data_IF_138418559739
#
_entry.id   IF_138418559739
#
_cell.length_a   1.000
_cell.length_b   1.000
_cell.length_c   1.000
_cell.angle_alpha   90.00
_cell.angle_beta   90.00
_cell.angle_gamma   90.00
#
_symmetry.space_group_name_H-M   'P 1'
#
loop_
_entity.id
_entity.type
_entity.pdbx_description
1 polymer ?
#
# COMPACT_ATOMS: atom_id res chain seq x y z
N UNK A 1 -12.31 -6.64 -10.09
CA UNK A 1 -11.27 -7.87 -10.93
C UNK A 1 -9.91 -7.89 -10.70
N UNK A 2 -8.94 -8.73 -11.06
CA UNK A 2 -7.55 -8.82 -11.26
C UNK A 2 -6.69 -8.24 -12.64
N UNK A 3 -6.16 -7.08 -12.53
CA UNK A 3 -5.88 -6.81 -13.88
C UNK A 3 -4.59 -7.68 -14.18
N UNK A 4 -3.98 -7.29 -15.53
CA UNK A 4 -3.01 -8.40 -16.24
C UNK A 4 -1.90 -8.24 -15.46
N UNK A 5 -1.44 -7.09 -15.17
CA UNK A 5 -0.43 -6.68 -13.95
C UNK A 5 -0.33 -7.25 -12.74
N UNK A 6 -1.27 -7.26 -12.22
CA UNK A 6 -1.40 -8.12 -11.25
C UNK A 6 -1.33 -9.39 -10.70
N UNK A 7 -1.89 -10.14 -12.14
CA UNK A 7 -1.79 -11.76 -12.79
C UNK A 7 -0.57 -11.80 -13.05
N UNK A 8 -0.03 -11.35 -13.88
CA UNK A 8 1.54 -11.07 -14.15
C UNK A 8 2.92 -10.89 -12.82
N UNK A 9 2.48 -10.03 -11.58
CA UNK A 9 3.50 -9.88 -10.45
C UNK A 9 2.90 -11.69 -10.14
N UNK A 10 1.71 -12.22 -9.50
CA UNK A 10 1.80 -13.52 -8.67
C UNK A 10 2.30 -14.72 -9.58
N UNK A 11 2.61 -14.43 -10.57
CA UNK A 11 3.82 -15.38 -11.28
C UNK A 11 4.70 -15.12 -10.84
N UNK A 12 5.34 -13.79 -10.98
CA UNK A 12 6.77 -13.43 -10.40
C UNK A 12 7.06 -13.94 -9.76
N UNK A 13 6.08 -13.54 -8.44
CA UNK A 13 6.37 -13.35 -7.18
C UNK A 13 6.48 -15.84 -7.08
N UNK A 14 5.61 -16.34 -7.47
CA UNK A 14 6.20 -17.72 -7.53
C UNK A 14 7.33 -18.25 -7.78
N UNK A 15 7.59 -17.53 -9.06
CA UNK A 15 8.82 -17.91 -9.39
C UNK A 15 9.88 -17.76 -9.02
N UNK A 16 9.96 -16.38 -7.99
CA UNK A 16 11.37 -16.00 -7.16
C UNK A 16 10.99 -17.02 -5.54
N UNK A 17 9.93 -17.38 -5.29
CA UNK A 17 9.82 -18.11 -3.99
C UNK A 17 10.07 -19.62 -4.34
N UNK A 18 9.90 -20.08 -5.50
CA UNK A 18 10.62 -21.30 -5.90
C UNK A 18 11.97 -21.58 -5.97
N UNK A 19 12.44 -20.47 -6.48
CA UNK A 19 13.55 -20.37 -6.42
C UNK A 19 14.74 -20.16 -5.63
N UNK A 20 13.97 -19.66 -4.03
CA UNK A 20 14.27 -19.62 -2.82
C UNK A 20 14.55 -20.97 -2.12
N UNK A 21 13.16 -21.85 -2.52
CA UNK A 21 12.98 -22.96 -1.95
C UNK A 21 13.46 -24.66 -3.73
N UNK A 22 14.58 -23.99 -4.31
CA UNK A 22 15.55 -25.14 -5.47
C UNK A 22 14.78 -25.67 -5.83
N UNK A 23 13.45 -25.47 -6.14
CA UNK A 23 12.71 -26.42 -6.61
C UNK A 23 13.11 -26.23 -8.63
N UNK A 24 12.31 -27.40 -9.10
CA UNK A 24 13.07 -27.49 -10.31
C UNK A 24 13.02 -26.07 -11.17
N UNK A 25 14.62 -25.90 -12.12
CA UNK A 25 14.15 -24.80 -12.91
C UNK A 25 14.10 -24.61 -14.32
N UNK A 26 13.72 -26.06 -14.33
CA UNK A 26 12.06 -25.83 -15.56
C UNK A 26 10.76 -24.94 -15.32
N UNK A 27 10.57 -25.37 -13.66
CA UNK A 27 9.11 -25.04 -13.72
C UNK A 27 9.53 -23.45 -13.44
N UNK A 28 10.79 -22.83 -12.56
CA UNK A 28 10.67 -21.62 -12.33
C UNK A 28 10.73 -20.60 -13.41
N UNK A 29 11.81 -20.77 -14.71
CA UNK A 29 11.42 -20.51 -15.72
C UNK A 29 10.66 -20.06 -16.52
N UNK A 30 9.64 -21.57 -16.45
CA UNK A 30 8.32 -21.37 -16.91
C UNK A 30 7.25 -20.31 -16.27
N UNK A 31 7.39 -19.90 -14.93
CA UNK A 31 6.68 -19.16 -14.56
C UNK A 31 7.26 -17.51 -14.46
N UNK A 32 8.45 -17.59 -14.74
CA UNK A 32 8.92 -16.08 -14.67
C UNK A 32 9.09 -16.09 -16.29
N UNK A 33 8.53 -17.18 -17.60
CA UNK A 33 8.46 -16.25 -18.80
C UNK A 33 6.77 -16.64 -18.78
N UNK A 34 5.86 -17.09 -18.15
CA UNK A 34 4.68 -16.39 -17.57
C UNK A 34 4.64 -15.18 -17.10
N UNK A 35 5.38 -14.42 -16.59
CA UNK A 35 5.17 -13.23 -16.06
C UNK A 35 5.31 -12.33 -17.24
N UNK A 36 6.46 -12.23 -17.69
CA UNK A 36 6.69 -11.47 -19.04
C UNK A 36 5.97 -11.76 -20.07
N UNK A 37 5.23 -12.79 -20.17
CA UNK A 37 4.35 -12.60 -21.46
C UNK A 37 3.17 -11.92 -21.09
N UNK A 38 2.89 -12.39 -19.96
CA UNK A 38 1.27 -11.50 -19.45
C UNK A 38 1.64 -10.41 -19.23
N UNK A 39 2.69 -9.56 -18.72
CA UNK A 39 2.71 -8.30 -18.69
C UNK A 39 3.02 -7.51 -20.13
N UNK A 40 3.22 -8.14 -21.21
CA UNK A 40 2.96 -7.37 -23.06
C UNK A 40 1.92 -8.29 -23.26
N UNK A 41 0.54 -8.76 -22.32
CA UNK A 41 -0.34 -9.24 -23.18
C UNK A 41 -0.85 -7.65 -23.45
N UNK A 42 -1.73 -7.18 -24.46
CA UNK A 42 -3.11 -6.24 -24.56
C UNK A 42 -4.15 -6.46 -24.19
N UNK A 43 -4.32 -7.41 -24.63
CA UNK A 43 -6.36 -7.93 -24.30
C UNK A 43 -6.01 -8.03 -22.88
N UNK A 44 -7.46 -8.52 -22.89
CA UNK A 44 -8.08 -8.32 -21.26
C UNK A 44 -7.93 -9.92 -20.52
N UNK A 45 -7.97 -10.20 -19.86
CA UNK A 45 -7.21 -11.58 -19.62
C UNK A 45 -8.37 -11.81 -18.57
N UNK A 46 -9.07 -11.21 -17.55
CA UNK A 46 -10.34 -10.95 -17.11
C UNK A 46 -11.49 -12.01 -18.33
N UNK A 47 -11.41 -11.09 -19.33
CA UNK A 47 -12.57 -11.80 -20.27
C UNK A 47 -11.89 -12.53 -21.42
N UNK A 48 -10.49 -13.05 -20.89
CA UNK A 48 -10.45 -14.33 -21.77
C UNK A 48 -10.84 -15.85 -21.43
N UNK A 49 -11.39 -16.48 -22.21
CA UNK A 49 -11.55 -17.41 -22.05
C UNK A 49 -10.13 -18.70 -22.31
N UNK A 50 -9.84 -19.67 -21.25
CA UNK A 50 -8.67 -20.67 -20.98
C UNK A 50 -8.23 -21.04 -22.71
N UNK A 51 -8.78 -21.38 -23.08
CA UNK A 51 -8.17 -21.21 -24.99
C UNK A 51 -7.81 -20.44 -25.76
N UNK A 52 -7.86 -19.33 -25.48
CA UNK A 52 -7.23 -17.91 -25.57
C UNK A 52 -6.26 -17.40 -25.54
N UNK A 53 -6.30 -18.34 -23.34
CA UNK A 53 -4.91 -17.75 -22.95
C UNK A 53 -3.78 -18.76 -22.98
N UNK A 54 -4.58 -20.22 -23.63
CA UNK A 54 -3.23 -21.38 -23.70
C UNK A 54 -2.75 -20.65 -25.35
N UNK A 55 -3.21 -19.72 -26.22
CA UNK A 55 -2.39 -19.62 -27.41
C UNK A 55 -1.69 -18.50 -26.77
N UNK A 56 -1.66 -17.63 -25.79
CA UNK A 56 -0.43 -16.65 -25.50
C UNK A 56 0.92 -17.36 -25.55
N UNK A 57 2.08 -16.92 -26.22
CA UNK A 57 3.59 -17.07 -26.56
C UNK A 57 3.91 -17.53 -24.90
N UNK A 58 4.75 -18.66 -24.60
CA UNK A 58 5.08 -19.06 -23.39
C UNK A 58 4.02 -19.45 -22.33
N UNK A 59 2.71 -19.19 -22.53
CA UNK A 59 1.23 -19.76 -21.82
C UNK A 59 1.10 -21.00 -22.43
N UNK A 60 1.59 -22.34 -21.61
CA UNK A 60 0.99 -23.58 -21.70
C UNK A 60 -0.21 -24.10 -20.57
N UNK A 61 -0.98 -24.96 -21.22
CA UNK A 61 -2.46 -25.25 -20.20
C UNK A 61 -2.30 -25.27 -18.65
N UNK A 62 -1.32 -25.69 -18.13
CA UNK A 62 -0.63 -25.55 -16.80
C UNK A 62 -0.39 -24.43 -15.80
N UNK A 63 -0.29 -23.76 -16.50
CA UNK A 63 -0.01 -21.52 -16.35
C UNK A 63 -1.71 -21.71 -16.58
N UNK A 64 -1.96 -21.50 -17.84
CA UNK A 64 -3.35 -21.29 -18.37
C UNK A 64 -4.54 -21.39 -17.41
N UNK A 65 -4.30 -22.63 -16.34
CA UNK A 65 -5.24 -23.17 -15.50
C UNK A 65 -4.81 -22.58 -14.09
N UNK A 66 -4.07 -21.93 -13.97
CA UNK A 66 -3.64 -21.17 -12.82
C UNK A 66 -4.20 -19.63 -12.86
N UNK A 67 -4.40 -19.04 -14.09
CA UNK A 67 -4.60 -17.64 -14.29
C UNK A 67 -6.24 -17.79 -14.43
N UNK A 68 -6.95 -18.66 -14.87
CA UNK A 68 -8.09 -19.08 -14.73
C UNK A 68 -8.49 -19.69 -13.04
N UNK A 69 -8.00 -20.07 -12.27
CA UNK A 69 -7.63 -19.83 -11.09
C UNK A 69 -7.77 -18.66 -10.10
N UNK A 70 -6.66 -17.77 -10.42
CA UNK A 70 -6.29 -16.32 -9.84
C UNK A 70 -8.38 -15.94 -10.49
N UNK A 71 -8.60 -15.78 -11.58
CA UNK A 71 -9.65 -15.37 -12.27
C UNK A 71 -11.11 -15.10 -10.96
N UNK A 72 -10.78 -16.88 -10.67
CA UNK A 72 -12.64 -17.34 -10.10
C UNK A 72 -12.54 -16.81 -8.58
N UNK A 73 -11.15 -17.20 -8.10
CA UNK A 73 -10.98 -17.14 -6.85
C UNK A 73 -10.01 -16.21 -6.38
N UNK A 74 -9.71 -15.02 -6.77
CA UNK A 74 -8.39 -14.29 -6.60
C UNK A 74 -7.37 -14.50 -5.97
N UNK A 75 -7.00 -16.35 -5.91
CA UNK A 75 -5.94 -16.68 -5.51
C UNK A 75 -5.25 -17.99 -5.93
N UNK A 76 -3.86 -17.84 -5.97
CA UNK A 76 -3.11 -19.22 -6.23
C UNK A 76 -2.69 -19.98 -5.66
N UNK A 77 -3.17 -21.30 -5.57
CA UNK A 77 -3.03 -22.05 -4.09
C UNK A 77 -1.54 -22.97 -4.27
N UNK A 78 -0.66 -22.79 -5.11
CA UNK A 78 0.48 -22.88 -5.62
C UNK A 78 1.59 -21.81 -5.14
N UNK A 79 1.04 -20.40 -4.97
CA UNK A 79 1.69 -19.88 -4.72
C UNK A 79 1.43 -19.46 -3.37
N UNK A 80 0.02 -19.56 -2.86
CA UNK A 80 -0.10 -20.10 -1.02
C UNK A 80 1.09 -20.84 -0.51
N UNK A 81 0.84 -22.05 -1.35
CA UNK A 81 1.70 -22.95 -0.07
C UNK A 81 3.16 -22.58 -0.18
N UNK A 82 3.40 -21.70 -0.90
CA UNK A 82 5.06 -21.40 -1.14
C UNK A 82 5.21 -20.36 -0.08
N UNK A 83 4.39 -19.45 -0.27
CA UNK A 83 3.95 -18.12 0.83
C UNK A 83 3.70 -18.95 1.94
N UNK A 84 3.16 -19.67 2.85
CA UNK A 84 2.85 -20.56 3.99
C UNK A 84 3.93 -20.92 4.25
N UNK A 85 5.18 -21.65 3.22
CA UNK A 85 6.62 -22.09 3.91
C UNK A 85 7.75 -21.43 4.02
N UNK A 86 7.26 -19.79 3.68
CA UNK A 86 8.52 -18.68 3.56
C UNK A 86 8.03 -17.64 4.49
N UNK A 87 9.29 -17.65 5.58
CA UNK A 87 8.59 -16.18 6.65
C UNK A 87 8.32 -15.02 5.78
N UNK A 88 7.93 -14.14 6.33
CA UNK A 88 6.72 -12.77 5.95
C UNK A 88 8.06 -12.07 5.24
N UNK A 89 9.01 -11.61 6.19
CA UNK A 89 10.25 -10.96 6.21
C UNK A 89 11.46 -11.14 5.02
N UNK A 90 11.10 -12.67 4.31
CA UNK A 90 11.72 -13.24 3.48
C UNK A 90 11.01 -12.93 2.32
N UNK A 91 9.38 -12.96 2.21
CA UNK A 91 8.64 -12.30 1.36
C UNK A 91 9.00 -10.57 1.13
N UNK A 92 9.13 -9.92 1.59
CA UNK A 92 9.26 -8.94 2.01
C UNK A 92 10.55 -8.25 0.67
N UNK A 93 11.94 -9.02 1.70
CA UNK A 93 13.16 -8.83 0.88
C UNK A 93 13.16 -9.16 -0.67
N UNK A 94 11.85 -9.84 -0.79
CA UNK A 94 11.93 -10.36 -2.76
C UNK A 94 11.79 -8.85 -3.53
N UNK A 95 10.58 -8.07 -2.14
CA UNK A 95 10.28 -6.77 -2.52
C UNK A 95 11.30 -5.62 -2.59
N UNK A 96 12.47 -5.99 -2.18
CA UNK A 96 13.56 -4.98 -1.98
C UNK A 96 14.77 -4.95 -3.54
N UNK A 97 14.19 -3.56 -3.87
CA UNK A 97 15.30 -3.40 -5.66
C UNK A 97 16.56 -4.00 -5.11
N UNK A 98 16.84 -4.67 -6.28
CA UNK A 98 18.48 -5.62 -6.11
C UNK A 98 18.79 -6.67 -5.27
N UNK A 99 17.54 -6.85 -4.35
CA UNK A 99 17.66 -8.30 -3.92
C UNK A 99 17.05 -9.45 -4.14
N UNK A 100 17.70 -9.90 -5.26
CA UNK A 100 17.14 -11.45 -5.81
C UNK A 100 17.29 -12.81 -5.34
N UNK A 101 16.52 -13.58 -5.71
CA UNK A 101 15.98 -14.42 -4.75
C UNK A 101 17.13 -15.00 -4.62
N UNK A 102 18.73 -15.72 -5.18
CA UNK A 102 20.09 -16.02 -4.78
C UNK A 102 20.22 -15.16 -3.49
N UNK A 103 20.29 -14.28 -3.55
CA UNK A 103 20.86 -13.07 -2.70
C UNK A 103 19.90 -13.29 -1.32
N UNK A 104 18.61 -13.32 -1.24
CA UNK A 104 17.92 -13.28 -0.50
C UNK A 104 17.76 -14.71 0.12
N UNK A 105 18.26 -15.78 -0.57
CA UNK A 105 18.54 -17.16 0.27
C UNK A 105 19.55 -17.17 1.15
N UNK A 106 20.81 -16.43 0.11
CA UNK A 106 21.85 -16.28 0.89
C UNK A 106 21.79 -15.82 2.51
N UNK A 107 21.65 -14.67 2.30
CA UNK A 107 20.45 -13.64 3.70
C UNK A 107 19.99 -14.83 4.79
N UNK A 108 18.90 -15.64 4.32
CA UNK A 108 18.40 -16.23 5.01
C UNK A 108 19.24 -17.25 5.53
N UNK A 109 19.73 -17.75 4.83
CA UNK A 109 20.10 -19.32 5.28
C UNK A 109 21.83 -19.26 6.05
N UNK A 110 22.57 -18.13 5.37
CA UNK A 110 24.42 -17.98 5.92
C UNK A 110 24.19 -17.28 7.23
N UNK A 111 23.43 -16.35 7.05
CA UNK A 111 23.01 -14.96 8.28
C UNK A 111 21.54 -15.39 9.37
N UNK A 112 20.81 -15.82 8.66
CA UNK A 112 19.40 -16.07 9.92
C UNK A 112 18.51 -15.29 9.89
N UNK A 113 19.36 -14.13 9.27
CA UNK A 113 18.49 -12.83 8.79
C UNK A 113 16.67 -13.34 8.07
N UNK A 114 16.15 -13.16 9.08
CA UNK A 114 14.40 -13.18 8.65
C UNK A 114 13.50 -11.94 7.99
N UNK A 115 13.76 -10.94 8.67
CA UNK A 115 12.79 -9.27 8.39
C UNK A 115 13.78 -8.17 7.85
N UNK A 116 13.76 -7.43 7.73
CA UNK A 116 13.86 -6.27 6.75
C UNK A 116 14.41 -5.61 7.98
N UNK A 117 14.25 -5.54 8.90
CA UNK A 117 14.75 -4.71 9.89
C UNK A 117 16.05 -5.50 10.54
N UNK A 118 16.16 -6.63 10.64
CA UNK A 118 17.25 -7.27 11.05
C UNK A 118 18.17 -7.25 9.97
N UNK A 119 18.24 -7.37 8.31
CA UNK A 119 18.80 -7.03 7.36
C UNK A 119 19.95 -5.50 7.43
N UNK A 120 18.99 -4.30 7.69
CA UNK A 120 19.13 -2.98 7.65
C UNK A 120 20.06 -2.81 8.89
N UNK A 121 19.76 -3.62 10.03
CA UNK A 121 20.74 -3.96 11.23
C UNK A 121 22.30 -4.50 10.46
N UNK A 122 22.29 -5.53 10.45
CA UNK A 122 23.29 -6.15 9.80
C UNK A 122 24.07 -5.40 8.82
N UNK A 123 23.88 -4.66 7.94
CA UNK A 123 24.00 -3.91 7.06
C UNK A 123 24.91 -2.33 8.34
N UNK A 124 23.79 -1.63 9.09
CA UNK A 124 24.62 -0.61 9.66
C UNK A 124 25.89 -1.51 10.55
N UNK A 125 26.09 -2.78 11.06
CA UNK A 125 26.77 -3.41 11.81
C UNK A 125 28.37 -3.70 10.34
N UNK A 126 28.31 -3.95 9.38
CA UNK A 126 28.64 -4.01 7.79
C UNK A 126 28.98 -5.45 8.34
N UNK A 127 27.98 -5.92 8.42
CA UNK A 127 27.56 -7.84 8.52
C UNK A 127 27.43 -8.61 7.18
N UNK A 128 26.79 -7.96 6.52
CA UNK A 128 26.64 -8.08 5.10
C UNK A 128 28.05 -7.90 3.90
N UNK A 129 28.67 -7.19 4.49
CA UNK A 129 29.82 -6.85 3.31
C UNK A 129 30.66 -8.51 3.87
N UNK A 130 30.79 -9.29 4.95
CA UNK A 130 31.34 -10.61 4.63
C UNK A 130 30.89 -11.50 4.02
N UNK A 131 29.75 -11.95 4.14
CA UNK A 131 29.26 -12.32 2.02
C UNK A 131 29.74 -12.53 1.69
N UNK A 132 29.55 -13.83 0.85
CA UNK A 132 30.25 -13.21 -0.50
C UNK A 132 29.25 -12.96 -1.13
N UNK A 133 29.93 -12.08 -2.81
CA UNK A 133 28.63 -11.63 -3.22
C UNK A 133 28.39 -10.04 -2.46
N UNK A 134 28.68 -9.82 -1.40
CA UNK A 134 28.14 -8.23 -0.99
C UNK A 134 28.81 -7.45 -1.17
N UNK A 135 29.66 -6.96 -1.48
CA UNK A 135 30.72 -5.73 -1.40
C UNK A 135 30.33 -4.29 -0.86
N UNK A 136 30.96 -3.65 -0.59
CA UNK A 136 30.69 -2.37 0.96
C UNK A 136 29.79 -1.93 -0.13
N UNK A 137 29.55 -1.85 -1.81
CA UNK A 137 29.23 -0.59 -2.79
C UNK A 137 27.72 -1.35 -2.39
N UNK A 138 27.38 -2.39 -2.66
CA UNK A 138 26.78 -3.27 -2.59
C UNK A 138 25.50 -3.17 -1.67
N UNK A 139 26.56 -3.41 -0.16
CA UNK A 139 26.02 -2.95 0.79
C UNK A 139 25.11 -2.01 1.42
N UNK A 140 25.98 -0.33 0.84
CA UNK A 140 25.37 0.60 0.71
C UNK A 140 23.82 1.02 0.20
N UNK A 141 24.10 0.30 -0.93
CA UNK A 141 22.84 -0.11 -1.99
C UNK A 141 21.89 -0.56 -1.67
N UNK A 142 21.56 -1.77 -0.43
CA UNK A 142 20.73 -2.18 0.16
C UNK A 142 20.12 -1.65 1.15
N UNK A 143 21.33 -1.25 2.10
CA UNK A 143 21.04 -0.18 2.91
C UNK A 143 19.93 0.66 2.75
N UNK A 144 20.24 1.79 1.91
CA UNK A 144 19.12 3.09 1.47
C UNK A 144 18.24 2.57 0.93
N UNK A 145 18.10 1.12 0.31
CA UNK A 145 17.15 0.93 -0.31
C UNK A 145 16.30 0.15 0.76
N UNK A 146 16.53 -0.96 2.27
CA UNK A 146 15.57 -1.35 3.11
C UNK A 146 15.42 0.12 3.93
N UNK A 147 15.91 0.98 3.82
CA UNK A 147 15.51 2.31 4.84
C UNK A 147 14.62 2.73 4.17
N UNK A 148 14.46 3.08 2.73
CA UNK A 148 13.04 3.38 1.92
C UNK A 148 11.77 2.68 2.19
N UNK A 149 12.53 1.22 1.78
CA UNK A 149 11.59 0.33 2.06
C UNK A 149 11.16 0.55 3.36
N UNK A 150 11.63 0.26 4.62
CA UNK A 150 10.63 0.39 6.27
C UNK A 150 9.33 1.94 6.05
N UNK A 151 10.26 2.59 5.36
CA UNK A 151 10.01 4.26 5.59
C UNK A 151 8.79 4.46 4.63
N UNK A 152 8.54 2.95 3.51
CA UNK A 152 7.69 3.64 2.33
C UNK A 152 6.23 2.31 2.99
N UNK A 153 6.95 2.20 3.99
CA UNK A 153 5.55 1.19 4.44
C UNK A 153 4.49 1.45 4.87
N UNK A 154 3.14 1.18 4.55
CA UNK A 154 2.09 1.70 4.76
C UNK A 154 1.66 3.44 4.03
N UNK A 155 2.83 3.91 3.05
CA UNK A 155 2.23 4.78 2.28
C UNK A 155 2.27 4.87 1.17
N UNK A 156 0.89 5.68 0.54
CA UNK A 156 0.52 5.56 -0.69
C UNK A 156 0.71 6.88 -1.52
N UNK A 157 1.09 6.60 -3.22
CA UNK A 157 1.16 8.09 -3.41
C UNK A 157 -0.55 8.33 -3.56
N UNK A 158 -0.75 10.07 -3.31
CA UNK A 158 -2.17 10.67 -3.44
C UNK A 158 -2.97 10.86 -4.57
N UNK A 159 -2.06 10.50 -5.68
CA UNK A 159 -2.76 10.56 -7.08
C UNK A 159 -3.12 9.37 -7.53
N UNK A 160 -2.87 8.30 -6.57
CA UNK A 160 -3.51 6.68 -6.59
C UNK A 160 -4.72 7.00 -5.69
N UNK A 161 -4.49 7.51 -4.68
CA UNK A 161 -5.58 7.35 -3.69
C UNK A 161 -6.49 8.41 -3.68
N UNK A 162 -6.93 9.73 -4.86
CA UNK A 162 -7.32 10.76 -4.35
C UNK A 162 -9.00 10.74 -4.99
N UNK A 163 -8.80 9.93 -6.93
CA UNK A 163 -10.42 9.54 -6.92
C UNK A 163 -11.32 8.51 -6.61
N UNK A 164 -10.58 7.61 -5.22
CA UNK A 164 -10.88 6.80 -4.61
C UNK A 164 -11.84 7.14 -3.52
N UNK A 165 -11.26 8.19 -2.66
CA UNK A 165 -11.40 9.32 -1.81
C UNK A 165 -12.66 9.97 -1.78
N UNK A 166 -12.69 11.17 -3.09
CA UNK A 166 -13.19 11.75 -3.22
C UNK A 166 -14.45 10.87 -3.86
N UNK A 167 -14.64 9.81 -4.68
CA UNK A 167 -15.68 8.79 -5.00
C UNK A 167 -16.48 8.33 -2.87
N UNK A 168 -15.41 8.60 -2.18
CA UNK A 168 -15.83 7.89 -1.30
C UNK A 168 -17.03 8.90 0.01
N UNK A 169 -16.36 10.23 -0.15
CA UNK A 169 -17.11 11.18 0.34
C UNK A 169 -18.18 11.79 -0.66
N UNK A 170 -18.20 11.43 -1.72
CA UNK A 170 -19.59 11.67 -2.53
C UNK A 170 -20.49 10.48 -2.46
N UNK A 171 -20.29 9.24 -1.96
CA UNK A 171 -21.23 8.37 -1.61
C UNK A 171 -22.03 8.42 -0.40
N UNK A 172 -20.92 9.27 0.66
CA UNK A 172 -21.35 8.44 2.37
C UNK A 172 -22.23 10.57 2.49
N UNK A 173 -22.15 11.41 1.40
CA UNK A 173 -22.66 12.83 1.39
C UNK A 173 -24.20 12.18 0.98
N UNK A 174 -23.91 11.75 -0.37
CA UNK A 174 -25.58 11.27 -0.90
C UNK A 174 -26.25 10.09 -0.01
N UNK A 175 -25.30 9.28 0.94
CA UNK A 175 -26.33 8.37 1.36
C UNK A 175 -26.95 9.02 2.96
N UNK A 176 -26.12 10.17 3.47
CA UNK A 176 -26.48 10.79 4.72
C UNK A 176 -25.83 12.31 4.94
N UNK A 177 -27.18 12.92 4.05
CA UNK A 177 -26.49 14.24 3.89
C UNK A 177 -26.88 15.10 4.84
N UNK A 178 -27.50 14.73 6.06
CA UNK A 178 -27.54 15.62 7.21
C UNK A 178 -26.11 15.68 7.58
N UNK A 179 -25.31 15.18 7.63
CA UNK A 179 -24.04 14.86 8.46
C UNK A 179 -22.70 15.43 7.59
N UNK A 180 -21.52 15.82 8.26
CA UNK A 180 -20.51 16.26 7.51
C UNK A 180 -19.35 15.53 7.14
N UNK A 181 -19.05 15.27 6.25
CA UNK A 181 -17.89 14.69 5.74
C UNK A 181 -16.89 15.21 5.33
N UNK A 182 -15.64 15.60 5.27
CA UNK A 182 -14.03 15.93 4.79
C UNK A 182 -13.27 15.14 4.67
N UNK A 183 -12.17 14.66 4.04
CA UNK A 183 -11.14 14.54 4.11
C UNK A 183 -10.07 15.46 4.69
N UNK A 184 -9.81 15.08 5.52
CA UNK A 184 -8.32 15.73 6.53
C UNK A 184 -7.08 14.88 6.08
N UNK A 185 -5.98 15.31 6.64
CA UNK A 185 -4.44 15.28 7.44
C UNK A 185 -3.60 15.48 5.96
N UNK A 186 -3.08 14.49 5.41
CA UNK A 186 -2.04 14.71 4.31
C UNK A 186 -2.68 14.54 3.07
N UNK A 187 -3.75 13.39 2.64
CA UNK A 187 -5.16 13.82 1.51
C UNK A 187 -5.31 15.24 1.38
N UNK A 188 -5.68 15.88 2.50
CA UNK A 188 -6.05 17.39 2.09
C UNK A 188 -5.36 18.02 1.76
N UNK A 189 -4.17 17.96 2.27
CA UNK A 189 -3.11 18.76 2.00
C UNK A 189 -2.55 18.84 0.57
N UNK A 190 -3.15 17.44 0.15
CA UNK A 190 -2.16 17.41 -1.21
C UNK A 190 -0.38 16.76 -1.05
N UNK A 191 -0.27 16.22 -0.06
CA UNK A 191 1.15 15.67 0.29
C UNK A 191 1.25 14.12 -0.89
N UNK A 192 2.72 14.71 -1.65
CA UNK A 192 2.82 13.60 -2.61
C UNK A 192 2.32 11.91 -2.18
N UNK A 193 2.98 11.83 -0.59
CA UNK A 193 3.14 10.62 0.04
C UNK A 193 1.73 11.02 0.84
N UNK A 194 0.80 9.91 1.18
CA UNK A 194 0.28 9.81 2.34
C UNK A 194 0.05 8.61 2.97
N UNK A 195 -0.97 8.54 4.25
CA UNK A 195 -0.85 7.58 4.84
C UNK A 195 -2.02 6.36 4.54
N UNK A 196 -3.20 6.97 4.05
CA UNK A 196 -4.17 6.78 3.36
C UNK A 196 -5.08 7.19 3.64
N UNK A 197 -6.37 6.91 3.34
CA UNK A 197 -7.65 8.26 3.07
C UNK A 197 -7.44 8.18 4.98
N UNK A 198 -8.06 9.52 5.16
CA UNK A 198 -8.18 9.86 6.53
C UNK A 198 -9.48 11.13 6.69
N UNK A 199 -10.66 10.62 7.43
CA UNK A 199 -11.66 11.20 6.75
C UNK A 199 -12.22 11.67 8.17
N UNK A 200 -12.65 12.94 8.38
CA UNK A 200 -13.67 13.68 9.65
C UNK A 200 -15.11 13.39 8.89
N UNK A 201 -16.18 13.50 10.10
CA UNK A 201 -17.33 13.58 10.05
C UNK A 201 -17.70 13.29 11.09
N UNK A 202 -19.19 13.50 11.26
CA UNK A 202 -20.36 14.16 12.21
C UNK A 202 -20.88 12.62 12.44
N UNK A 203 -21.20 11.76 11.70
CA UNK A 203 -22.27 10.79 11.34
C UNK A 203 -21.01 9.64 12.41
N UNK A 204 -22.08 8.91 13.03
CA UNK A 204 -21.45 7.99 13.67
C UNK A 204 -20.44 6.95 13.01
N UNK A 205 -19.69 6.38 13.07
CA UNK A 205 -18.78 5.30 12.50
C UNK A 205 -19.05 3.79 12.50
N UNK A 206 -19.95 3.82 12.98
CA UNK A 206 -20.48 2.25 12.87
C UNK A 206 -21.64 2.26 11.72
N UNK A 207 -22.71 3.55 11.33
CA UNK A 207 -22.96 3.58 10.42
C UNK A 207 -22.60 3.54 9.14
N UNK A 208 -21.36 4.41 9.06
CA UNK A 208 -20.40 4.09 7.88
C UNK A 208 -19.63 3.28 7.74
N UNK A 209 -19.23 1.96 8.67
CA UNK A 209 -18.64 0.98 8.11
C UNK A 209 -19.90 -0.42 8.18
N UNK A 210 -20.74 -0.11 8.29
CA UNK A 210 -21.99 -0.66 7.94
C UNK A 210 -22.56 -0.32 6.51
N UNK A 211 -22.58 0.99 6.29
CA UNK A 211 -22.50 1.28 4.64
C UNK A 211 -21.76 0.43 3.74
N UNK A 212 -20.47 0.65 4.09
CA UNK A 212 -19.21 0.03 2.88
C UNK A 212 -19.43 -1.24 3.05
N UNK A 213 -19.38 -1.83 1.07
CA UNK A 213 -19.50 -3.02 1.16
C UNK A 213 -17.96 -3.87 0.87
N UNK A 214 -16.73 -2.87 1.13
CA UNK A 214 -15.34 -3.30 0.28
C UNK A 214 -14.67 -2.95 1.40
N UNK A 215 -14.71 -3.15 3.15
CA UNK A 215 -14.52 -2.94 3.89
C UNK A 215 -13.48 -4.45 4.99
N UNK A 216 -12.44 -4.48 5.03
CA UNK A 216 -11.35 -5.45 5.27
C UNK A 216 -11.15 -4.99 6.63
N UNK A 217 -10.80 -5.97 7.51
CA UNK A 217 -10.25 -5.41 8.81
C UNK A 217 -8.59 -6.50 8.86
N UNK A 218 -7.48 -5.49 8.70
CA UNK A 218 -5.96 -6.38 8.56
C UNK A 218 -6.07 -6.88 9.97
N UNK A 219 -5.96 -8.25 9.53
CA UNK A 219 -5.77 -8.92 11.16
C UNK A 219 -4.56 -8.55 12.21
N UNK A 220 -3.40 -7.86 11.41
CA UNK A 220 -2.23 -7.83 11.90
C UNK A 220 -1.99 -6.20 12.57
N UNK A 221 -2.86 -5.65 12.56
CA UNK A 221 -2.93 -4.05 12.92
C UNK A 221 -4.19 -3.61 13.53
N UNK A 222 -4.92 -4.09 13.13
CA UNK A 222 -6.33 -3.59 13.83
C UNK A 222 -6.82 -2.51 13.04
N UNK A 223 -6.43 -2.31 11.69
CA UNK A 223 -6.31 -0.96 10.46
C UNK A 223 -7.79 -1.63 9.88
N UNK A 224 -8.55 -0.39 9.24
CA UNK A 224 -9.38 -1.00 8.31
C UNK A 224 -9.14 -0.46 6.91
N UNK A 225 -9.34 -1.16 6.09
CA UNK A 225 -9.03 -1.22 4.64
C UNK A 225 -9.99 -0.89 3.94
N UNK A 226 -9.70 0.15 3.23
CA UNK A 226 -11.23 -0.07 2.25
C UNK A 226 -10.29 0.16 0.55
N UNK A 227 -10.90 -1.00 -0.37
CA UNK A 227 -9.99 -1.34 -1.42
C UNK A 227 -8.61 -1.54 -1.04
N UNK A 228 -8.29 -1.90 -0.28
CA UNK A 228 -6.94 -2.28 0.26
C UNK A 228 -6.01 -0.93 0.85
N UNK A 229 -6.03 0.07 0.82
CA UNK A 229 -6.07 1.29 1.23
C UNK A 229 -6.29 1.48 2.57
N UNK A 230 -5.33 1.89 3.63
CA UNK A 230 -5.91 2.41 5.18
C UNK A 230 -6.72 3.27 5.11
N UNK A 231 -7.82 3.38 5.81
CA UNK A 231 -8.92 4.12 5.69
C UNK A 231 -9.02 4.68 7.81
N UNK A 232 -8.83 5.79 7.72
CA UNK A 232 -9.22 6.15 9.47
C UNK A 232 -10.69 7.28 9.64
N UNK A 233 -11.13 7.10 10.36
CA UNK A 233 -12.33 7.50 10.24
C UNK A 233 -12.34 8.50 11.77
N UNK A 234 -12.86 9.76 12.02
CA UNK A 234 -12.34 10.32 13.51
C UNK A 234 -13.69 10.89 12.89
N UNK A 235 -14.35 10.71 14.13
CA UNK A 235 -15.75 10.95 14.59
C UNK A 235 -15.16 12.48 15.09
N UNK A 236 -16.07 13.72 14.79
CA UNK A 236 -16.49 15.00 15.79
C UNK A 236 -17.52 15.47 15.88
N UNK A 237 -18.31 16.07 17.20
CA UNK A 237 -19.06 16.78 16.77
C UNK A 237 -19.25 17.98 16.43
N UNK A 238 -20.94 18.16 15.89
CA UNK A 238 -20.60 19.20 14.86
C UNK A 238 -20.18 20.75 15.20
N UNK A 239 -20.05 20.57 16.93
CA UNK A 239 -19.39 21.98 17.75
C UNK A 239 -17.84 22.17 17.75
N UNK A 240 -17.43 20.92 17.22
CA UNK A 240 -16.04 21.11 17.15
C UNK A 240 -15.12 20.70 15.96
N UNK A 241 -16.44 20.62 14.62
CA UNK A 241 -16.07 19.77 13.72
C UNK A 241 -15.12 20.99 12.85
N UNK A 242 -15.44 21.88 12.71
CA UNK A 242 -14.33 22.64 11.78
C UNK A 242 -12.73 23.52 12.05
N UNK A 243 -12.73 23.13 13.89
CA UNK A 243 -11.71 23.11 14.40
C UNK A 243 -10.80 22.41 14.31
N UNK A 244 -11.57 20.71 14.34
CA UNK A 244 -10.89 20.08 14.17
C UNK A 244 -10.00 20.14 12.53
N UNK A 245 -11.26 20.05 11.84
CA UNK A 245 -11.14 19.83 10.40
C UNK A 245 -9.66 20.75 10.00
N UNK A 246 -9.65 21.78 10.65
CA UNK A 246 -8.54 22.73 10.02
C UNK A 246 -6.88 22.32 11.16
N UNK A 247 -7.17 21.07 12.55
CA UNK A 247 -5.96 21.27 13.17
C UNK A 247 -5.66 19.96 12.03
N UNK A 248 -6.17 19.49 11.76
CA UNK A 248 -6.15 17.65 11.02
C UNK A 248 -5.31 18.03 9.44
N UNK A 249 -5.55 19.43 9.35
CA UNK A 249 -5.14 19.84 7.78
C UNK A 249 -4.03 20.28 7.79
N UNK A 250 -3.45 20.54 8.99
CA UNK A 250 -2.48 21.00 9.01
C UNK A 250 -1.06 20.83 9.59
N UNK A 251 0.12 21.16 9.30
CA UNK A 251 1.20 20.44 10.50
C UNK A 251 1.24 21.04 11.77
N UNK A 252 2.19 20.46 12.43
CA UNK A 252 1.84 20.24 13.66
C UNK A 252 2.55 22.26 14.09
N UNK A 253 3.36 22.51 13.19
CA UNK A 253 4.51 23.97 13.27
C UNK A 253 3.06 25.01 12.90
N UNK A 254 2.04 24.98 11.74
CA UNK A 254 1.32 25.72 11.58
C UNK A 254 0.35 25.72 12.61
N UNK A 255 0.15 25.06 13.37
CA UNK A 255 -1.49 25.04 14.19
C UNK A 255 -0.82 25.71 15.15
N UNK A 256 0.39 25.50 15.73
CA UNK A 256 1.08 26.45 16.85
C UNK A 256 1.04 27.89 16.12
N UNK A 257 1.97 28.45 15.10
CA UNK A 257 1.93 29.30 14.83
C UNK A 257 0.39 29.90 14.27
N UNK A 258 -0.62 29.38 14.33
CA UNK A 258 -2.10 30.45 14.17
C UNK A 258 -2.37 30.44 15.02
N UNK A 259 -2.29 29.10 16.04
CA UNK A 259 -2.69 29.24 17.21
C UNK A 259 -4.69 29.76 17.63
N UNK A 260 -5.61 29.20 16.67
CA UNK A 260 -7.03 29.57 16.88
C UNK A 260 -7.28 28.73 18.79
N UNK A 261 -8.37 29.72 18.93
CA UNK A 261 -8.76 29.64 20.27
C UNK A 261 -9.96 28.58 20.73
N UNK A 262 -10.31 27.85 21.18
CA UNK A 262 -11.00 26.36 21.70
C UNK A 262 -12.37 27.60 21.95
N UNK A 263 -12.93 27.35 20.87
CA UNK A 263 -14.54 27.68 20.36
C UNK A 263 -15.39 27.01 19.30
N UNK A 264 -16.50 27.29 19.26
CA UNK A 264 -17.09 26.77 18.48
C UNK A 264 -17.22 27.49 17.28
N UNK A 265 -16.94 26.65 15.71
CA UNK A 265 -17.08 27.28 14.67
C UNK A 265 -17.71 27.13 13.76
N UNK A 266 -18.05 28.10 13.08
CA UNK A 266 -19.16 27.99 11.86
C UNK A 266 -18.85 27.32 10.51
N UNK A 267 -17.32 27.58 10.18
CA UNK A 267 -16.38 27.02 9.27
C UNK A 267 -14.94 27.10 9.13
N UNK A 268 -14.51 26.50 8.04
CA UNK A 268 -13.33 26.66 8.51
C UNK A 268 -12.43 27.89 8.02
N UNK A 269 -13.13 28.84 7.28
CA UNK A 269 -12.72 29.96 7.77
C UNK A 269 -12.89 30.91 8.70
N UNK A 270 -14.23 30.84 9.23
CA UNK A 270 -14.11 31.16 10.48
C UNK A 270 -12.98 31.31 11.62
N UNK A 271 -11.87 29.83 11.31
CA UNK A 271 -10.83 29.69 12.33
C UNK A 271 -9.76 30.76 12.00
N UNK A 272 -9.44 30.74 10.37
CA UNK A 272 -8.82 31.67 10.31
C UNK A 272 -9.25 33.57 10.77
N UNK A 273 -10.29 33.64 10.38
CA UNK A 273 -11.07 35.51 10.51
C UNK A 273 -10.60 35.36 11.49
N UNK A 274 -10.63 34.09 13.17
CA UNK A 274 -11.15 34.72 14.42
C UNK A 274 -9.60 34.64 15.05
N UNK A 275 -7.85 34.89 14.34
CA UNK A 275 -7.05 35.75 14.37
C UNK A 275 -6.55 36.52 13.24
N UNK A 276 -7.67 37.37 13.10
CA UNK A 276 -7.36 38.07 12.02
C UNK A 276 -6.59 38.14 10.54
N UNK A 277 -6.55 36.26 10.23
CA UNK A 277 -6.30 35.78 8.70
C UNK A 277 -7.17 35.78 8.05
N UNK A 278 -6.76 35.89 6.50
CA UNK A 278 -7.75 35.19 5.42
C UNK A 278 -7.38 33.68 5.54
N UNK A 279 -8.60 33.30 4.91
CA UNK A 279 -8.18 31.62 4.63
C UNK A 279 -7.04 31.09 4.03
N UNK A 280 -5.93 30.58 4.35
CA UNK A 280 -5.08 29.49 3.88
C UNK A 280 -5.68 28.31 2.99
N UNK A 281 -5.53 27.86 2.19
CA UNK A 281 -5.93 26.62 1.62
C UNK A 281 -5.14 25.23 2.21
N UNK A 282 -5.09 24.32 2.38
CA UNK A 282 -5.08 23.24 3.38
C UNK A 282 -3.06 22.83 2.69
N UNK A 283 -3.29 23.27 1.34
CA UNK A 283 -2.07 22.96 0.53
C UNK A 283 -0.27 23.81 0.99
N UNK A 284 -1.32 24.72 1.45
CA UNK A 284 0.21 25.95 2.31
C UNK A 284 -0.43 25.56 3.97
N UNK A 285 -0.30 25.09 4.32
CA UNK A 285 -0.59 24.94 5.58
C UNK A 285 0.67 24.07 6.57
N UNK A 286 1.94 23.86 5.96
CA UNK A 286 3.25 23.01 6.07
C UNK A 286 3.92 23.98 6.90
N UNK A 287 4.31 25.39 7.25
CA UNK A 287 5.04 26.39 7.28
C UNK A 287 4.77 27.29 8.35
N UNK A 288 5.09 28.23 9.10
CA UNK A 288 4.16 29.33 9.94
C UNK A 288 4.16 30.32 8.56
#
# INVERSE_FOLDING_TARGET
>A
MLSNKQIAGKFDLLAKLMELHDENPFKIRSYANAYLSLRKFEGDLSAAGKENISEIPGIGTAIADKIQELLATGEMKTLRKYQDITPVGIQEMLGVKGLGPKKVKQIWKEMEITSVGELLYACNENRLVALRGFGEKLQEEIKNRLAYFIDSKGKYLYAHIIEIADQLIENLQLKFPDYLFSLCSEVRRKMPEVMGIELLTTAPKSDILAMLSDIELNDDSDLLLYHGIQLIIYESPATSYYAELFRRSASAEFIKAINISEREYSSENECFESVGLQFIPPEYREDP
#
